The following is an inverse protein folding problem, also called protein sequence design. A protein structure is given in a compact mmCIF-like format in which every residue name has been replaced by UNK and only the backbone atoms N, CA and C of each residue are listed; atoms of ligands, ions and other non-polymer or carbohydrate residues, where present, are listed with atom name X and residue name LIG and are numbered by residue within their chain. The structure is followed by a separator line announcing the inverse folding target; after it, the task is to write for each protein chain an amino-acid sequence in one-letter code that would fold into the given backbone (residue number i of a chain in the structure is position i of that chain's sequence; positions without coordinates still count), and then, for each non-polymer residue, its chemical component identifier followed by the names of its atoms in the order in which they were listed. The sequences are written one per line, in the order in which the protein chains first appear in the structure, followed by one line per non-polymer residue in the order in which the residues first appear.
data_IF_846043945703
#
_entry.id   IF_846043945703
#
_cell.length_a   1.000
_cell.length_b   1.000
_cell.length_c   1.000
_cell.angle_alpha   90.00
_cell.angle_beta   90.00
_cell.angle_gamma   90.00
#
_symmetry.space_group_name_H-M   'P 1'
#
loop_
_entity.id
_entity.type
_entity.pdbx_description
1 polymer ?
#
# COMPACT_ATOMS: atom_id res chain seq x y z
N UNK A 1 6.65 -15.74 -13.09
CA UNK A 1 5.14 -15.05 -13.40
C UNK A 1 5.18 -13.29 -13.29
N UNK A 2 4.38 -12.78 -13.82
CA UNK A 2 4.63 -11.56 -14.03
C UNK A 2 3.32 -10.80 -12.67
N UNK A 3 4.02 -10.01 -11.98
CA UNK A 3 3.82 -9.11 -10.56
C UNK A 3 3.50 -7.78 -10.84
N UNK A 4 1.91 -7.08 -10.89
CA UNK A 4 2.31 -5.65 -10.94
C UNK A 4 2.02 -4.94 -9.72
N UNK A 5 3.26 -4.00 -9.09
CA UNK A 5 2.92 -3.50 -7.82
C UNK A 5 2.73 -1.99 -7.75
N UNK A 6 2.35 -1.72 -7.25
CA UNK A 6 2.00 -0.19 -6.66
C UNK A 6 3.15 0.09 -5.58
N UNK A 7 3.49 1.30 -5.51
CA UNK A 7 4.07 1.89 -4.33
C UNK A 7 5.66 0.45 -4.27
N UNK A 8 5.84 0.27 -5.24
CA UNK A 8 7.39 -0.43 -5.77
C UNK A 8 8.52 -0.04 -5.10
N UNK A 9 8.68 1.05 -5.26
CA UNK A 9 9.62 2.13 -4.25
C UNK A 9 9.74 2.54 -3.59
N UNK A 10 8.78 2.50 -2.52
CA UNK A 10 8.41 2.58 -1.06
C UNK A 10 9.15 1.96 -0.28
N UNK A 11 9.21 1.77 1.19
CA UNK A 11 9.95 1.08 1.99
C UNK A 11 9.83 -0.48 1.86
N UNK A 12 8.74 -1.04 2.03
CA UNK A 12 8.17 -2.61 1.73
C UNK A 12 8.12 -2.71 0.42
N UNK A 13 8.00 -2.14 -0.28
CA UNK A 13 8.03 -2.08 -1.99
C UNK A 13 9.36 -2.71 -2.58
N UNK A 14 10.46 -1.93 -1.59
CA UNK A 14 11.39 -1.88 -2.52
C UNK A 14 12.61 -3.22 -1.83
N UNK A 15 11.98 -3.99 -1.08
CA UNK A 15 12.55 -5.33 -0.18
C UNK A 15 11.30 -6.39 -1.01
N UNK A 16 10.40 -6.26 -1.40
CA UNK A 16 9.52 -6.99 -1.82
C UNK A 16 9.86 -7.38 -3.18
N UNK A 17 10.09 -6.14 -4.16
CA UNK A 17 10.74 -6.08 -5.35
C UNK A 17 12.31 -6.63 -5.49
N UNK A 18 13.12 -6.64 -4.16
CA UNK A 18 14.19 -7.73 -3.95
C UNK A 18 13.76 -8.93 -3.96
N UNK A 19 12.96 -9.65 -3.09
CA UNK A 19 12.83 -10.76 -3.11
C UNK A 19 12.14 -11.58 -4.33
N UNK A 20 11.31 -11.09 -4.88
CA UNK A 20 10.42 -11.21 -6.26
C UNK A 20 11.37 -11.50 -7.18
N UNK A 21 12.32 -11.06 -7.42
CA UNK A 21 13.77 -10.63 -8.34
C UNK A 21 14.68 -12.14 -8.05
N UNK A 22 14.81 -12.24 -7.25
CA UNK A 22 15.32 -13.49 -5.87
C UNK A 22 14.82 -15.15 -7.25
N UNK A 23 13.72 -15.04 -6.71
CA UNK A 23 12.70 -16.16 -7.38
C UNK A 23 12.56 -15.74 -8.61
N UNK A 24 13.11 -15.01 -9.57
CA UNK A 24 12.82 -14.63 -11.06
C UNK A 24 11.65 -14.39 -11.57
N UNK A 25 11.13 -13.32 -10.79
CA UNK A 25 9.31 -13.28 -11.08
C UNK A 25 10.01 -11.84 -11.89
N UNK A 26 9.16 -11.65 -12.94
CA UNK A 26 9.27 -10.35 -13.94
C UNK A 26 7.91 -8.96 -13.10
N UNK A 27 8.76 -7.68 -13.04
CA UNK A 27 7.95 -7.11 -11.84
C UNK A 27 7.45 -5.48 -13.08
N UNK A 28 6.46 -5.21 -12.95
CA UNK A 28 5.58 -4.39 -13.08
C UNK A 28 5.26 -3.57 -12.35
N UNK A 29 5.23 -2.33 -12.45
CA UNK A 29 5.52 -1.17 -11.27
C UNK A 29 4.44 -0.28 -11.87
N UNK A 30 3.65 0.55 -11.32
CA UNK A 30 2.86 1.76 -11.39
C UNK A 30 3.49 2.97 -10.81
N UNK A 31 3.76 3.94 -11.15
CA UNK A 31 4.57 5.30 -10.46
C UNK A 31 3.57 6.88 -10.88
N UNK A 32 3.51 7.51 -10.02
CA UNK A 32 2.96 8.60 -10.61
C UNK A 32 4.10 9.53 -10.37
N UNK A 33 5.51 9.36 -10.88
CA UNK A 33 6.42 10.02 -10.90
C UNK A 33 7.21 9.54 -12.39
N UNK A 34 7.17 10.08 -13.31
CA UNK A 34 7.77 9.90 -14.76
C UNK A 34 9.61 9.48 -14.64
N UNK A 35 10.12 10.19 -13.67
CA UNK A 35 11.23 10.62 -13.61
C UNK A 35 11.99 9.15 -12.93
N UNK A 36 10.61 8.17 -11.95
CA UNK A 36 11.00 6.67 -11.48
C UNK A 36 10.54 5.62 -12.32
N UNK A 37 10.41 6.17 -13.37
CA UNK A 37 9.95 4.62 -14.20
C UNK A 37 11.23 3.93 -15.45
N UNK A 38 11.84 2.70 -14.95
CA UNK A 38 12.34 1.93 -15.41
C UNK A 38 12.06 1.40 -16.42
N UNK A 39 12.83 0.97 -17.04
CA UNK A 39 12.81 -0.23 -18.48
C UNK A 39 13.76 -1.55 -19.07
N UNK A 40 13.71 -2.22 -17.95
CA UNK A 40 14.24 -3.31 -17.91
C UNK A 40 13.57 -4.28 -18.10
N UNK A 41 14.35 -6.06 -18.93
CA UNK A 41 13.63 -6.80 -18.99
C UNK A 41 12.61 -7.27 -18.05
N UNK A 42 13.59 -7.44 -16.45
CA UNK A 42 12.47 -7.82 -15.65
C UNK A 42 11.88 -7.04 -14.85
N UNK A 43 12.09 -5.56 -14.62
CA UNK A 43 11.23 -4.42 -13.83
C UNK A 43 10.99 -3.33 -14.71
N UNK A 44 9.96 -3.15 -15.17
CA UNK A 44 9.28 -2.19 -16.06
C UNK A 44 8.25 -1.48 -15.20
N UNK A 45 8.46 0.13 -15.43
CA UNK A 45 7.91 1.34 -14.77
C UNK A 45 6.77 1.66 -15.58
N UNK A 46 5.48 1.82 -15.49
CA UNK A 46 4.31 2.55 -16.00
C UNK A 46 3.90 4.42 -15.20
N UNK A 47 3.26 4.72 -16.17
CA UNK A 47 2.69 6.13 -15.61
C UNK A 47 1.67 5.95 -15.28
N UNK A 48 0.97 5.91 -13.75
CA UNK A 48 -0.34 6.26 -13.49
C UNK A 48 -0.60 7.71 -12.58
N UNK A 49 -2.01 8.04 -12.56
CA UNK A 49 -2.12 9.10 -11.68
C UNK A 49 -3.14 8.70 -11.05
N UNK A 50 -4.03 7.84 -10.30
CA UNK A 50 -5.41 8.07 -9.38
C UNK A 50 -6.19 8.99 -9.26
N UNK A 51 -5.55 10.13 -9.11
CA UNK A 51 -6.04 11.72 -9.33
C UNK A 51 -7.26 12.16 -9.97
N UNK A 52 -6.41 11.93 -11.44
CA UNK A 52 -6.99 12.55 -12.77
C UNK A 52 -7.24 10.85 -13.23
N UNK A 53 -7.56 9.71 -12.97
CA UNK A 53 -7.97 8.53 -13.69
C UNK A 53 -6.87 8.48 -14.76
N UNK A 54 -5.31 8.49 -14.83
CA UNK A 54 -4.63 8.15 -16.13
C UNK A 54 -3.58 6.86 -15.61
N UNK A 55 -3.87 5.67 -16.46
CA UNK A 55 -3.18 4.57 -15.96
C UNK A 55 -2.57 3.92 -17.43
N UNK A 56 -1.50 3.43 -17.33
CA UNK A 56 -0.97 2.89 -18.79
C UNK A 56 -1.27 1.98 -18.50
N UNK A 57 -2.05 1.26 -19.56
CA UNK A 57 -2.80 -0.48 -19.34
C UNK A 57 -2.08 -1.08 -19.77
N UNK A 58 -0.67 -1.29 -20.43
CA UNK A 58 0.44 -1.77 -20.66
C UNK A 58 1.03 -2.92 -19.26
N UNK A 59 1.10 -2.16 -18.28
CA UNK A 59 1.39 -2.41 -17.43
C UNK A 59 0.57 -3.87 -17.01
N UNK A 60 -0.60 -4.30 -17.40
CA UNK A 60 -1.62 -5.65 -16.92
C UNK A 60 -1.22 -6.45 -17.95
N UNK A 61 -0.25 -6.09 -18.48
CA UNK A 61 0.17 -7.60 -19.75
C UNK A 61 0.41 -8.87 -19.11
N UNK A 62 0.04 -9.61 -19.32
CA UNK A 62 0.55 -10.98 -18.72
C UNK A 62 0.24 -10.60 -17.48
N UNK A 63 0.27 -9.81 -16.66
CA UNK A 63 0.11 -10.08 -15.07
C UNK A 63 -0.95 -10.88 -14.11
N UNK A 64 -0.51 -11.64 -13.44
CA UNK A 64 -1.43 -13.05 -12.96
C UNK A 64 -1.54 -12.43 -11.31
N UNK A 65 -0.66 -11.50 -10.80
CA UNK A 65 -1.06 -10.79 -8.95
C UNK A 65 -1.08 -9.65 -9.21
N UNK A 66 -1.40 -8.59 -8.29
CA UNK A 66 -1.63 -7.47 -8.60
C UNK A 66 -0.93 -7.33 -6.76
N UNK A 67 -0.35 -6.34 -6.44
CA UNK A 67 0.32 -5.94 -4.78
C UNK A 67 0.38 -5.05 -5.10
N UNK A 68 -0.77 -3.88 -4.22
CA UNK A 68 -1.19 -3.09 -4.04
C UNK A 68 -0.56 -2.12 -2.57
N UNK A 69 0.28 -1.46 -2.57
CA UNK A 69 1.33 -0.65 -1.51
C UNK A 69 1.30 0.79 -1.62
N UNK A 70 0.64 1.33 -2.50
CA UNK A 70 0.90 2.98 -2.47
C UNK A 70 0.04 3.65 -1.64
N UNK A 71 0.40 4.74 -0.90
CA UNK A 71 -0.54 5.14 -0.29
C UNK A 71 0.57 6.18 0.65
N UNK A 72 0.00 7.85 0.19
CA UNK A 72 0.36 9.05 1.01
C UNK A 72 1.12 8.44 2.59
N UNK A 73 1.86 9.12 2.64
CA UNK A 73 2.35 8.98 4.08
C UNK A 73 1.74 9.44 5.17
N UNK A 74 1.44 8.34 6.21
CA UNK A 74 0.95 9.00 7.59
C UNK A 74 1.87 9.77 8.36
N UNK A 75 3.33 10.06 8.47
CA UNK A 75 4.10 10.40 8.88
C UNK A 75 4.10 12.25 8.94
N UNK A 76 3.30 12.77 8.00
CA UNK A 76 3.11 14.37 7.84
C UNK A 76 2.17 15.21 8.69
N UNK A 77 2.05 16.00 9.57
CA UNK A 77 0.90 16.72 9.95
C UNK A 77 -0.73 16.56 9.37
N UNK A 78 -0.95 15.89 10.23
CA UNK A 78 -2.40 15.94 9.41
C UNK A 78 -3.45 17.09 9.71
N UNK A 79 -3.22 18.18 8.69
CA UNK A 79 -4.35 18.64 8.11
C UNK A 79 -5.80 18.48 7.29
N UNK A 80 -6.67 19.02 7.26
CA UNK A 80 -7.68 18.85 6.47
C UNK A 80 -7.54 18.31 5.10
N UNK A 81 -6.72 19.03 4.69
CA UNK A 81 -6.61 18.60 3.26
C UNK A 81 -5.81 17.47 2.81
N UNK A 82 -4.56 17.31 4.14
CA UNK A 82 -3.54 15.71 4.05
C UNK A 82 -4.24 14.71 4.89
N UNK A 83 -5.28 14.95 5.45
CA UNK A 83 -6.12 13.98 5.82
C UNK A 83 -6.89 12.78 4.41
N UNK A 84 -7.58 14.16 4.18
CA UNK A 84 -8.08 14.02 2.84
C UNK A 84 -7.14 13.14 1.73
N UNK A 85 -6.21 13.81 1.19
CA UNK A 85 -4.95 12.99 0.85
C UNK A 85 -4.69 11.47 0.88
N UNK A 86 -4.19 11.29 2.07
CA UNK A 86 -4.28 10.02 2.69
C UNK A 86 -5.54 9.06 2.34
N UNK A 87 -6.44 9.47 2.46
CA UNK A 87 -7.52 8.62 2.66
C UNK A 87 -7.71 8.40 0.42
N UNK A 88 -7.46 9.34 -0.15
CA UNK A 88 -7.44 9.56 -1.77
C UNK A 88 -6.88 7.90 -1.99
N UNK A 89 -5.32 9.00 -1.78
CA UNK A 89 -4.19 7.66 -2.05
C UNK A 89 -4.15 6.77 -2.42
N UNK A 90 -4.93 6.04 -1.22
CA UNK A 90 -5.29 4.51 -0.64
C UNK A 90 -6.60 3.94 -1.77
N UNK A 91 -7.70 4.70 -1.99
CA UNK A 91 -9.13 4.34 -2.60
C UNK A 91 -8.92 4.56 -3.55
N UNK A 92 -8.69 5.85 -4.32
CA UNK A 92 -8.59 5.81 -5.82
C UNK A 92 -7.75 5.27 -6.20
N UNK A 93 -6.69 4.92 -5.60
CA UNK A 93 -5.74 3.94 -6.50
C UNK A 93 -6.23 2.42 -6.38
N UNK A 94 -7.08 2.12 -5.78
CA UNK A 94 -7.45 0.76 -6.12
C UNK A 94 -8.81 1.21 -6.54
N UNK A 95 -9.36 1.96 -6.88
CA UNK A 95 -10.59 2.23 -7.69
C UNK A 95 -10.04 2.18 -9.10
N UNK A 96 -9.06 2.84 -9.73
CA UNK A 96 -8.43 3.02 -10.48
C UNK A 96 -7.90 1.47 -11.26
N UNK A 97 -7.25 0.78 -10.45
CA UNK A 97 -6.92 -0.64 -11.05
C UNK A 97 -8.30 -1.55 -11.43
N UNK A 98 -9.11 -1.29 -10.39
CA UNK A 98 -10.68 -2.24 -10.30
C UNK A 98 -11.25 -1.85 -11.88
N UNK A 99 -11.67 -0.43 -11.92
CA UNK A 99 -12.28 0.07 -13.34
C UNK A 99 -11.39 -0.46 -14.52
N UNK A 100 -10.30 0.16 -14.38
CA UNK A 100 -8.98 -0.41 -15.38
C UNK A 100 -9.46 -2.26 -15.96
N UNK A 101 -8.75 -2.72 -15.14
CA UNK A 101 -9.27 -4.46 -15.40
C UNK A 101 -10.54 -4.79 -15.83
N UNK A 102 -11.91 -4.03 -15.18
CA UNK A 102 -12.34 -4.65 -15.81
C UNK A 102 -13.04 -4.32 -16.88
N UNK A 103 -12.19 -3.34 -17.75
CA UNK A 103 -12.60 -2.84 -19.34
C UNK A 103 -11.74 -3.27 -19.98
N UNK A 104 -10.58 -4.03 -19.86
CA UNK A 104 -9.44 -4.57 -20.68
C UNK A 104 -9.37 -6.30 -19.92
N UNK A 105 -8.52 -6.52 -21.42
CA UNK A 105 -8.11 -8.26 -21.36
C UNK A 105 -6.82 -8.25 -20.17
N UNK A 106 -7.37 -9.13 -19.53
CA UNK A 106 -6.43 -9.68 -18.41
C UNK A 106 -6.11 -10.75 -17.84
N UNK A 107 -4.89 -11.08 -17.16
CA UNK A 107 -5.03 -12.49 -16.19
C UNK A 107 -4.97 -12.83 -15.12
N UNK A 108 -5.30 -10.79 -14.28
CA UNK A 108 -4.99 -11.33 -13.03
C UNK A 108 -6.18 -12.35 -12.34
N UNK A 109 -5.84 -12.71 -11.50
CA UNK A 109 -6.51 -14.12 -10.38
C UNK A 109 -6.50 -13.60 -9.09
N UNK A 110 -5.39 -12.71 -8.40
CA UNK A 110 -4.72 -12.55 -7.46
C UNK A 110 -4.61 -10.59 -7.13
N UNK A 111 -5.59 -10.56 -6.16
CA UNK A 111 -5.17 -8.53 -5.67
C UNK A 111 -4.86 -8.94 -3.92
N UNK A 112 -3.18 -8.85 -3.88
CA UNK A 112 -2.74 -8.40 -2.47
C UNK A 112 -2.97 -6.76 -1.95
N UNK A 113 -3.48 -6.22 -0.88
CA UNK A 113 -3.54 -5.24 -0.72
C UNK A 113 -2.72 -4.87 0.81
N UNK A 114 -1.83 -3.72 0.95
CA UNK A 114 -1.11 -3.57 2.22
C UNK A 114 -3.55 -3.11 3.01
N UNK A 115 -2.61 -2.79 3.98
CA UNK A 115 -4.29 -2.79 5.27
C UNK A 115 -2.98 -2.11 6.22
N UNK A 116 -3.98 -1.66 7.55
CA UNK A 116 -3.16 -1.42 9.06
C UNK A 116 -3.49 -1.75 9.77
N UNK A 117 -2.63 -2.18 10.95
CA UNK A 117 -3.82 -2.71 12.50
C UNK A 117 -3.87 -1.85 13.40
N UNK A 118 -4.12 -0.18 12.62
CA UNK A 118 -5.00 0.83 12.44
C UNK A 118 -6.61 0.60 12.84
N UNK A 119 -6.72 -0.38 12.29
CA UNK A 119 -8.59 -0.28 11.95
C UNK A 119 -8.72 -1.77 13.01
N UNK A 120 -8.13 -1.98 14.34
CA UNK A 120 -8.39 -2.42 15.60
C UNK A 120 -8.14 -1.36 16.30
N UNK A 121 -9.40 -1.67 17.67
CA UNK A 121 -9.83 -0.57 18.71
C UNK A 121 -8.62 -0.92 19.75
N UNK A 122 -8.19 0.78 20.28
CA UNK A 122 -6.95 0.72 20.78
C UNK A 122 -7.30 0.06 22.68
N UNK A 123 -7.42 -1.36 22.56
CA UNK A 123 -7.49 -1.82 23.78
C UNK A 123 -6.24 -2.67 24.30
N UNK A 124 -6.02 -2.34 25.06
CA UNK A 124 -4.77 -3.35 25.65
C UNK A 124 -4.96 -4.83 26.72
N UNK A 125 -6.16 -4.95 26.36
CA UNK A 125 -6.73 -5.76 27.45
C UNK A 125 -7.22 -7.25 26.51
N UNK A 126 -7.47 -6.86 25.09
CA UNK A 126 -7.71 -7.48 23.94
C UNK A 126 -7.24 -7.41 22.84
N UNK A 127 -6.54 -9.38 22.71
CA UNK A 127 -5.98 -9.84 21.56
C UNK A 127 -7.45 -9.54 20.33
N UNK A 128 -6.65 -8.96 19.45
CA UNK A 128 -7.24 -8.68 17.67
C UNK A 128 -7.10 -9.61 17.10
N UNK A 129 -7.69 -10.79 16.08
CA UNK A 129 -7.27 -11.68 15.32
C UNK A 129 -8.13 -11.08 13.87
N UNK A 130 -7.78 -11.53 12.50
CA UNK A 130 -8.12 -11.08 11.42
C UNK A 130 -10.20 -10.97 11.25
N UNK A 131 -10.49 -11.75 11.84
CA UNK A 131 -12.14 -12.20 11.84
C UNK A 131 -12.66 -10.72 13.20
N UNK A 132 -11.74 -10.32 13.92
CA UNK A 132 -12.79 -9.35 14.42
C UNK A 132 -13.12 -8.26 13.59
N UNK A 133 -14.56 -7.81 13.64
CA UNK A 133 -15.47 -6.79 12.86
C UNK A 133 -15.63 -4.94 12.91
N UNK A 134 -14.72 -5.42 14.69
CA UNK A 134 -15.25 -4.27 15.46
C UNK A 134 -14.19 -2.98 14.86
N UNK A 135 -14.24 -1.83 14.66
CA UNK A 135 -13.47 -1.08 13.98
C UNK A 135 -13.08 0.20 14.65
N UNK A 136 -11.60 0.80 15.17
CA UNK A 136 -11.56 2.08 15.26
C UNK A 136 -12.40 2.94 15.13
N UNK A 137 -12.73 4.32 16.15
CA UNK A 137 -13.09 5.15 15.92
C UNK A 137 -12.12 6.69 15.74
N UNK A 138 -11.55 6.00 15.31
CA UNK A 138 -10.37 7.00 14.81
C UNK A 138 -10.24 7.11 13.55
N UNK A 139 -9.47 8.61 13.30
CA UNK A 139 -9.21 8.60 11.83
C UNK A 139 -8.58 7.52 10.93
N UNK A 140 -7.62 7.06 12.01
CA UNK A 140 -6.77 5.88 11.15
C UNK A 140 -7.89 4.21 10.61
N UNK A 141 -8.80 3.98 11.79
CA UNK A 141 -9.78 3.38 11.65
C UNK A 141 -10.51 3.55 10.46
N UNK A 142 -10.84 4.81 10.17
CA UNK A 142 -11.98 5.04 9.10
C UNK A 142 -10.70 5.05 8.04
N UNK A 143 -10.06 5.61 8.25
CA UNK A 143 -8.82 4.88 6.56
C UNK A 143 -8.41 3.66 6.46
N UNK A 144 -8.36 3.14 7.15
CA UNK A 144 -8.28 1.69 6.85
C UNK A 144 -9.65 0.96 6.30
N UNK A 145 -10.40 1.00 6.59
CA UNK A 145 -11.61 0.51 6.94
C UNK A 145 -12.07 1.06 4.98
N UNK A 146 -12.18 2.23 5.00
CA UNK A 146 -12.14 2.17 3.25
C UNK A 146 -11.58 2.20 2.34
N UNK A 147 -10.06 2.05 2.80
CA UNK A 147 -9.18 0.86 2.11
C UNK A 147 -9.55 -0.33 2.04
N UNK A 148 -9.75 -1.19 2.73
CA UNK A 148 -10.19 -2.28 2.58
C UNK A 148 -11.70 -2.86 2.07
N UNK A 149 -12.55 -2.05 2.31
CA UNK A 149 -13.72 -1.91 0.94
C UNK A 149 -13.20 -1.23 -0.22
N UNK A 150 -12.71 -0.72 -0.71
CA UNK A 150 -12.04 0.15 -1.70
C UNK A 150 -11.20 -1.52 -2.89
N UNK A 151 -10.54 -2.16 -1.67
CA UNK A 151 -9.85 -3.37 -1.64
C UNK A 151 -10.60 -4.85 -1.78
N UNK A 152 -11.74 -4.89 -1.48
CA UNK A 152 -12.94 -5.67 -1.28
C UNK A 152 -13.95 -6.38 -2.78
N UNK A 153 -13.98 -4.91 -3.20
CA UNK A 153 -14.54 -4.75 -4.71
C UNK A 153 -14.26 -5.57 -5.87
N UNK A 154 -12.98 -6.44 -5.25
CA UNK A 154 -11.95 -7.14 -6.41
C UNK A 154 -12.74 -8.78 -6.31
N UNK A 155 -13.57 -8.92 -5.51
CA UNK A 155 -13.78 -9.89 -5.17
C UNK A 155 -14.91 -10.41 -6.34
N UNK A 156 -15.78 -8.95 -6.80
CA UNK A 156 -16.74 -9.58 -7.81
C UNK A 156 -16.26 -9.25 -9.32
N UNK A 157 -15.19 -9.64 -9.30
CA UNK A 157 -14.31 -9.91 -10.48
C UNK A 157 -14.06 -11.23 -10.80
N UNK A 158 -14.12 -12.00 -9.62
CA UNK A 158 -13.97 -13.88 -9.16
C UNK A 158 -12.18 -13.60 -8.90
N UNK A 159 -11.74 -12.61 -8.47
CA UNK A 159 -10.38 -12.34 -8.27
C UNK A 159 -10.47 -13.03 -6.35
N UNK A 160 -9.15 -13.91 -6.42
CA UNK A 160 -8.65 -14.15 -4.97
C UNK A 160 -8.06 -12.44 -4.61
N UNK A 161 -9.03 -11.86 -3.49
CA UNK A 161 -7.96 -11.08 -2.82
C UNK A 161 -7.79 -11.21 -1.27
N UNK A 162 -6.57 -10.86 -0.80
CA UNK A 162 -6.14 -10.68 0.58
C UNK A 162 -5.24 -9.35 0.79
N UNK A 163 -6.09 -9.26 1.77
CA UNK A 163 -5.66 -8.17 2.84
C UNK A 163 -4.54 -8.14 4.05
N UNK A 164 -3.45 -7.62 4.45
CA UNK A 164 -2.51 -7.69 4.99
C UNK A 164 -2.23 -6.16 5.88
N UNK A 165 -2.56 -6.55 6.94
CA UNK A 165 -2.81 -5.34 7.41
C UNK A 165 -1.15 -5.70 8.62
N UNK A 166 -0.71 -4.16 7.87
CA UNK A 166 0.68 -4.07 8.14
C UNK A 166 0.73 -3.23 9.50
N UNK A 167 1.79 -3.55 10.81
CA UNK A 167 1.82 -2.80 11.99
C UNK A 167 3.34 -1.71 11.39
N UNK A 168 4.06 -1.54 12.45
CA UNK A 168 4.57 -0.20 12.33
C UNK A 168 6.32 -1.09 12.02
N UNK A 169 6.49 -0.53 10.89
CA UNK A 169 7.80 -0.89 10.03
C UNK A 169 8.73 -0.34 10.66
N UNK A 170 10.00 -1.23 10.98
CA UNK A 170 11.07 -0.69 11.81
C UNK A 170 12.03 -0.67 10.50
N UNK A 171 12.69 0.28 9.83
CA UNK A 171 13.89 -0.14 9.21
C UNK A 171 15.34 1.18 8.89
N UNK A 172 15.99 0.74 8.78
CA UNK A 172 17.21 1.47 9.41
C UNK A 172 17.60 2.67 8.42
N UNK A 173 16.90 2.74 7.17
CA UNK A 173 17.17 3.60 5.96
C UNK A 173 15.77 4.64 5.74
N UNK A 174 14.87 4.13 6.67
CA UNK A 174 13.72 5.32 6.50
C UNK A 174 12.51 4.79 7.71
N UNK A 175 11.42 5.61 7.50
CA UNK A 175 10.35 5.12 8.43
C UNK A 175 10.61 5.59 9.47
N UNK A 176 9.47 5.15 10.51
CA UNK A 176 9.38 5.15 12.15
C UNK A 176 10.46 5.03 12.76
N UNK A 177 11.39 4.24 12.97
CA UNK A 177 12.70 4.08 13.42
C UNK A 177 13.33 4.81 13.38
N UNK A 178 13.60 5.88 11.93
CA UNK A 178 14.48 6.69 11.81
C UNK A 178 14.26 7.95 12.39
N UNK A 179 12.62 8.42 12.75
CA UNK A 179 12.47 9.89 12.94
C UNK A 179 12.69 9.70 14.72
N UNK A 180 12.08 8.16 15.21
CA UNK A 180 11.96 7.90 16.52
C UNK A 180 14.09 8.31 16.89
N UNK A 181 14.61 7.51 16.19
CA UNK A 181 15.57 8.26 16.76
C UNK A 181 16.63 9.74 16.69
N UNK A 182 15.80 10.16 15.65
CA UNK A 182 16.71 11.51 15.67
C UNK A 182 16.80 12.20 17.06
N UNK A 183 15.41 12.84 18.22
CA UNK A 183 15.88 13.06 18.77
C UNK A 183 16.57 12.59 20.32
N UNK A 184 16.51 11.41 20.05
CA UNK A 184 17.49 10.46 21.15
C UNK A 184 19.07 10.93 20.80
N UNK A 185 19.58 10.95 19.53
CA UNK A 185 21.00 11.22 19.14
C UNK A 185 21.13 12.23 19.43
N UNK A 186 20.18 13.66 19.88
CA UNK A 186 20.40 14.74 20.37
C UNK A 186 20.15 14.72 21.83
N UNK A 187 20.30 13.49 22.52
CA UNK A 187 20.08 13.39 23.74
C UNK A 187 18.47 14.03 24.68
N UNK A 188 17.67 14.03 23.46
CA UNK A 188 16.11 14.41 23.81
C UNK A 188 15.19 12.96 24.09
N UNK A 189 16.05 12.13 24.20
CA UNK A 189 15.52 10.90 24.24
C UNK A 189 14.27 11.04 25.63
N UNK A 190 12.71 10.63 25.39
CA UNK A 190 12.07 10.12 26.30
C UNK A 190 11.01 9.07 26.02
N UNK A 191 11.10 8.16 26.98
CA UNK A 191 9.25 7.44 27.36
C UNK A 191 8.59 7.42 26.39
N UNK A 192 7.76 7.33 25.61
CA UNK A 192 6.32 7.58 25.07
C UNK A 192 5.26 6.69 25.60
N UNK A 193 4.12 7.07 26.57
CA UNK A 193 2.90 6.49 26.70
C UNK A 193 3.56 5.65 28.25
N UNK A 194 3.35 4.37 28.34
CA UNK A 194 3.62 3.76 29.36
C UNK A 194 5.01 2.72 29.17
N UNK A 195 5.83 3.52 27.66
CA UNK A 195 7.05 2.18 28.01
C UNK A 195 6.88 1.64 26.79
#
# INVERSE_FOLDING_TARGET
MNVLITGATGLVGNKLVALLHKDNHVIHYLSTSKSKLKNNPNYKGFYWNPSTGEIDTKAFEDVSVIIHLAGASISKKWTKAYKKEIIESRVEGANLIFETIKTIPNKVTRFISASAVGIYPNDLNYIYHENNTQIDNSFLGEVTQLWEESTNQFKSLSILVSTVRIGVVFAKESGALVEMTKPIKYGLGAVLSSG
#
